data_IF_030346980136
#
_entry.id   IF_030346980136
#
_cell.length_a   1.000
_cell.length_b   1.000
_cell.length_c   1.000
_cell.angle_alpha   90.00
_cell.angle_beta   90.00
_cell.angle_gamma   90.00
#
_symmetry.space_group_name_H-M   'P 1'
#
loop_
_entity.id
_entity.type
_entity.pdbx_description
1 polymer ?
#
# COMPACT_ATOMS: atom_id res chain seq x y z
N UNK A 1 -15.16 0.07 -27.47
CA UNK A 1 -15.58 -0.09 -25.92
C UNK A 1 -14.49 -0.95 -26.11
N UNK A 2 -13.42 -1.01 -25.11
CA UNK A 2 -12.89 -1.72 -24.71
C UNK A 2 -13.10 -2.66 -23.88
N UNK A 3 -13.81 -3.81 -24.05
CA UNK A 3 -14.17 -4.69 -22.42
C UNK A 3 -12.79 -5.49 -22.20
N UNK A 4 -12.20 -4.87 -21.53
CA UNK A 4 -11.01 -5.51 -20.38
C UNK A 4 -11.40 -6.98 -19.64
N UNK A 5 -11.54 -8.11 -20.28
CA UNK A 5 -12.17 -9.16 -19.30
C UNK A 5 -10.96 -9.49 -18.61
N UNK A 6 -10.68 -9.07 -17.86
CA UNK A 6 -9.58 -8.77 -16.69
C UNK A 6 -10.38 -9.95 -15.43
N UNK A 7 -10.64 -10.89 -15.48
CA UNK A 7 -11.02 -12.10 -13.92
C UNK A 7 -10.65 -11.26 -12.57
N UNK A 8 -11.34 -10.41 -12.29
CA UNK A 8 -11.23 -9.67 -10.68
C UNK A 8 -11.00 -10.66 -9.49
N UNK A 9 -10.30 -11.70 -9.74
CA UNK A 9 -10.01 -12.96 -9.40
C UNK A 9 -8.88 -13.30 -9.30
N UNK A 10 -7.57 -13.00 -9.07
CA UNK A 10 -6.77 -13.12 -9.07
C UNK A 10 -6.27 -14.28 -8.34
N UNK A 11 -6.75 -15.55 -7.65
CA UNK A 11 -6.35 -16.50 -7.26
C UNK A 11 -7.53 -17.09 -6.08
N UNK A 12 -7.94 -18.40 -6.07
CA UNK A 12 -9.37 -18.94 -5.07
C UNK A 12 -8.20 -20.30 -4.28
N UNK A 13 -7.83 -19.56 -3.05
CA UNK A 13 -7.61 -21.01 -2.12
C UNK A 13 -8.52 -21.11 -1.76
N UNK A 14 -9.45 -22.87 -1.64
CA UNK A 14 -10.46 -22.78 -1.21
C UNK A 14 -11.65 -21.91 -1.24
N UNK A 15 -12.34 -21.28 0.15
CA UNK A 15 -13.07 -20.49 -0.05
C UNK A 15 -13.15 -19.31 -0.10
N UNK A 16 -11.32 -18.94 0.31
CA UNK A 16 -10.75 -17.61 0.43
C UNK A 16 -10.30 -17.21 -1.15
N UNK A 17 -11.08 -16.21 -1.66
CA UNK A 17 -11.46 -15.51 -2.89
C UNK A 17 -10.24 -14.18 -3.36
N UNK A 18 -9.26 -14.42 -3.97
CA UNK A 18 -8.33 -13.42 -3.65
C UNK A 18 -8.58 -12.54 -4.86
N UNK A 19 -9.18 -11.15 -4.77
CA UNK A 19 -9.16 -10.20 -5.56
C UNK A 19 -7.43 -9.23 -6.03
N UNK A 20 -7.74 -8.98 -7.22
CA UNK A 20 -6.46 -7.79 -8.05
C UNK A 20 -6.48 -6.65 -7.29
N UNK A 21 -7.79 -6.22 -6.34
CA UNK A 21 -7.92 -4.69 -5.92
C UNK A 21 -7.08 -5.18 -4.80
N UNK A 22 -7.13 -6.34 -3.92
CA UNK A 22 -6.84 -6.59 -2.60
C UNK A 22 -5.57 -6.71 -2.45
N UNK A 23 -4.33 -7.49 -3.79
CA UNK A 23 -3.67 -7.45 -4.24
C UNK A 23 -2.93 -6.11 -3.68
N UNK A 24 -3.63 -5.23 -4.74
CA UNK A 24 -3.07 -3.92 -5.13
C UNK A 24 -2.62 -3.17 -3.62
N UNK A 25 -4.06 -3.30 -2.76
CA UNK A 25 -4.44 -2.25 -1.54
C UNK A 25 -2.42 -3.40 -0.92
N UNK A 26 -2.22 -4.45 -0.75
CA UNK A 26 -1.54 -5.23 0.51
C UNK A 26 -0.50 -4.69 -0.03
N UNK A 27 -0.07 -4.74 -1.33
CA UNK A 27 1.22 -3.88 -1.87
C UNK A 27 1.37 -2.59 -1.48
N UNK A 28 0.27 -1.40 -1.78
CA UNK A 28 0.60 -0.26 -0.99
C UNK A 28 1.04 0.08 0.53
N UNK A 29 0.19 -1.00 1.02
CA UNK A 29 0.62 -0.84 2.44
C UNK A 29 1.90 -1.54 2.68
N UNK A 30 2.75 -2.33 2.01
CA UNK A 30 3.70 -2.97 2.17
C UNK A 30 4.72 -1.68 2.00
N UNK A 31 4.71 -1.02 0.15
CA UNK A 31 5.39 0.08 0.39
C UNK A 31 5.13 1.29 1.10
N UNK A 32 4.03 1.39 1.49
CA UNK A 32 4.09 2.49 2.60
C UNK A 32 4.77 2.48 3.79
N UNK A 33 4.99 0.87 4.26
CA UNK A 33 5.28 0.63 5.49
C UNK A 33 7.02 0.31 4.95
N UNK A 34 7.45 -0.01 4.12
CA UNK A 34 8.60 0.20 3.69
C UNK A 34 9.55 1.23 3.77
N UNK A 35 8.81 2.47 2.91
CA UNK A 35 9.25 3.55 2.76
C UNK A 35 9.20 4.49 4.79
N UNK A 36 8.22 3.99 5.49
CA UNK A 36 8.54 4.41 7.09
C UNK A 36 9.06 4.12 7.22
N UNK A 37 10.04 2.73 7.09
CA UNK A 37 10.79 1.85 7.68
C UNK A 37 12.32 2.29 6.84
N UNK A 38 12.57 2.65 5.83
CA UNK A 38 13.79 3.18 5.02
C UNK A 38 14.01 4.22 6.16
N UNK A 39 12.50 5.14 6.16
CA UNK A 39 13.03 6.81 6.09
C UNK A 39 13.85 6.73 8.20
N UNK A 40 13.27 5.70 8.75
CA UNK A 40 13.96 6.26 9.96
C UNK A 40 14.95 5.74 10.24
N UNK A 41 15.28 4.52 9.56
CA UNK A 41 16.84 4.30 9.02
C UNK A 41 17.67 4.97 8.39
N UNK A 42 17.61 6.25 7.74
CA UNK A 42 18.16 6.77 6.95
C UNK A 42 18.38 8.48 7.64
N UNK A 43 17.34 8.96 8.56
CA UNK A 43 17.25 9.88 8.94
C UNK A 43 17.70 10.33 10.14
N UNK A 44 18.04 9.44 11.19
CA UNK A 44 18.55 9.65 12.46
C UNK A 44 17.53 10.81 12.98
N UNK A 45 16.69 11.27 12.04
CA UNK A 45 15.90 12.70 12.72
C UNK A 45 14.78 11.75 13.20
N UNK A 46 14.26 12.63 14.13
CA UNK A 46 12.71 12.60 15.33
C UNK A 46 11.55 11.87 14.92
N UNK A 47 10.97 10.95 15.14
CA UNK A 47 10.10 10.50 14.45
C UNK A 47 8.64 11.05 14.07
N UNK A 48 9.25 12.21 14.62
CA UNK A 48 7.84 13.13 14.32
C UNK A 48 7.78 13.81 13.06
N UNK A 49 8.85 14.05 12.41
CA UNK A 49 8.78 14.63 11.50
C UNK A 49 8.44 13.39 10.05
N UNK A 50 8.30 12.50 10.16
CA UNK A 50 8.18 11.11 9.11
C UNK A 50 6.46 11.22 9.32
N UNK A 51 6.48 11.00 10.80
CA UNK A 51 4.87 11.17 10.81
C UNK A 51 3.84 12.19 10.31
N UNK A 52 4.30 13.03 10.69
CA UNK A 52 3.91 14.58 10.14
C UNK A 52 3.96 14.76 8.26
N UNK A 53 5.11 13.98 7.58
CA UNK A 53 4.79 14.19 6.12
C UNK A 53 3.49 12.97 5.53
N UNK A 54 3.79 11.78 6.13
CA UNK A 54 2.77 10.31 6.15
C UNK A 54 1.37 10.98 6.59
N UNK A 55 1.19 11.74 7.04
CA UNK A 55 0.15 12.24 8.00
C UNK A 55 -0.64 13.52 7.01
N UNK A 56 0.46 14.21 6.38
CA UNK A 56 0.50 15.28 5.22
C UNK A 56 -0.22 14.34 4.02
N UNK A 57 0.44 13.12 3.67
CA UNK A 57 -0.21 12.38 2.79
C UNK A 57 -1.01 11.99 2.49
N UNK A 58 -1.91 11.82 3.51
CA UNK A 58 -2.64 11.01 3.82
C UNK A 58 -4.09 12.37 4.14
N UNK A 59 -3.64 13.28 4.53
CA UNK A 59 -4.30 14.67 4.68
C UNK A 59 -4.76 15.37 4.02
N UNK A 60 -3.47 15.73 2.98
CA UNK A 60 -3.96 16.18 1.56
C UNK A 60 -4.55 15.59 0.48
N UNK A 61 -4.35 14.20 0.41
CA UNK A 61 -5.19 13.68 -0.10
C UNK A 61 -6.71 13.95 -0.22
#
# INVERSE_FOLDING_TARGET
MVIISIDPVAFSIGPLVIRWYGIMVALAVIALLVVTFRETRKLSISPDLVFSLFLWGIIGG
#
